data_IF_358121091606
#
_entry.id   IF_358121091606
#
_cell.length_a   1.000
_cell.length_b   1.000
_cell.length_c   1.000
_cell.angle_alpha   90.00
_cell.angle_beta   90.00
_cell.angle_gamma   90.00
#
_symmetry.space_group_name_H-M   'P 1'
#
loop_
_entity.id
_entity.type
_entity.pdbx_description
1 polymer ?
#
# COMPACT_ATOMS: atom_id res chain seq x y z
N UNK A 1 -1.28 4.03 28.85
CA UNK A 1 -2.47 3.60 28.51
C UNK A 1 -3.48 4.54 28.44
N UNK A 2 -3.92 4.84 27.15
CA UNK A 2 -4.86 6.18 26.79
C UNK A 2 -6.35 5.06 27.26
N UNK A 3 -7.60 6.13 28.27
CA UNK A 3 -8.83 5.62 28.27
C UNK A 3 -9.61 5.34 27.30
N UNK A 4 -9.40 3.43 26.76
CA UNK A 4 -9.92 3.02 25.44
C UNK A 4 -12.05 3.11 25.75
N UNK A 5 -12.21 3.79 26.25
CA UNK A 5 -13.55 4.04 26.46
C UNK A 5 -14.36 5.27 25.44
N UNK A 6 -13.32 5.55 24.72
CA UNK A 6 -14.29 6.84 23.62
C UNK A 6 -14.34 5.96 22.37
N UNK A 7 -15.30 5.84 22.01
CA UNK A 7 -15.35 5.84 20.89
C UNK A 7 -14.71 6.56 19.75
N UNK A 8 -14.08 5.33 18.75
CA UNK A 8 -13.31 6.37 18.05
C UNK A 8 -14.02 7.07 16.71
N UNK A 9 -13.65 7.89 16.22
CA UNK A 9 -14.10 7.95 15.25
C UNK A 9 -14.58 6.87 13.75
N UNK A 10 -15.26 6.70 13.29
CA UNK A 10 -15.24 5.51 11.59
C UNK A 10 -13.91 5.55 10.92
N UNK A 11 -13.11 5.00 10.32
CA UNK A 11 -12.33 5.42 9.84
C UNK A 11 -12.77 6.33 8.38
N UNK A 12 -13.57 6.62 8.11
CA UNK A 12 -13.62 7.03 6.37
C UNK A 12 -14.35 8.38 7.55
N UNK A 13 -15.00 8.47 8.62
CA UNK A 13 -15.14 9.92 9.37
C UNK A 13 -13.75 10.61 9.82
N UNK A 14 -13.02 9.98 10.51
CA UNK A 14 -11.43 10.24 10.51
C UNK A 14 -10.63 10.97 9.25
N UNK A 15 -11.02 9.88 8.51
CA UNK A 15 -10.18 10.70 7.28
C UNK A 15 -10.68 11.43 6.46
N UNK A 16 -12.14 12.12 5.96
CA UNK A 16 -12.48 13.06 5.73
C UNK A 16 -12.49 14.38 6.82
N UNK A 17 -12.45 14.26 8.37
CA UNK A 17 -11.85 15.05 9.01
C UNK A 17 -10.80 15.89 8.98
N UNK A 18 -9.91 14.79 8.69
CA UNK A 18 -8.27 15.10 9.06
C UNK A 18 -7.98 15.60 7.31
N UNK A 19 -8.50 15.16 5.91
CA UNK A 19 -8.45 15.78 5.05
C UNK A 19 -8.82 17.34 4.63
N UNK A 20 -10.39 17.38 4.99
CA UNK A 20 -11.00 18.86 5.29
C UNK A 20 -10.30 19.57 6.28
N UNK A 21 -9.53 18.67 7.22
CA UNK A 21 -8.68 20.15 7.95
C UNK A 21 -7.44 20.37 7.26
N UNK A 22 -6.30 19.67 6.19
CA UNK A 22 -5.45 19.92 5.73
C UNK A 22 -5.39 20.80 4.57
N UNK A 23 -7.07 20.97 3.73
CA UNK A 23 -8.02 22.21 3.12
C UNK A 23 -7.46 23.23 3.14
N UNK A 24 -8.30 23.20 4.85
CA UNK A 24 -8.56 24.37 5.51
C UNK A 24 -7.13 25.00 5.81
N UNK A 25 -6.47 24.41 6.66
CA UNK A 25 -4.89 24.84 6.65
C UNK A 25 -3.92 25.24 5.61
N UNK A 26 -4.71 24.75 4.04
CA UNK A 26 -3.61 24.97 3.25
C UNK A 26 -4.32 26.56 2.82
N UNK A 27 -6.26 26.69 2.88
CA UNK A 27 -6.37 27.85 2.79
C UNK A 27 -6.29 28.90 3.28
N UNK A 28 -5.64 28.88 4.57
CA UNK A 28 -5.42 30.05 5.69
C UNK A 28 -3.85 30.61 5.07
N UNK A 29 -3.06 29.25 4.57
CA UNK A 29 -1.76 29.65 4.35
C UNK A 29 -2.01 30.80 2.91
N UNK A 30 -3.05 30.43 1.82
CA UNK A 30 -3.23 31.07 1.00
C UNK A 30 -3.66 32.34 1.20
N UNK A 31 -4.86 32.52 2.19
CA UNK A 31 -5.38 33.68 2.82
C UNK A 31 -4.01 35.13 3.27
N UNK A 32 -3.34 33.89 3.86
CA UNK A 32 -2.23 34.72 4.34
C UNK A 32 -0.97 35.11 3.41
N UNK A 33 -0.79 34.50 2.22
CA UNK A 33 -0.18 34.86 1.01
C UNK A 33 -0.76 35.81 -0.24
N UNK A 34 -2.21 35.56 0.11
CA UNK A 34 -2.62 36.68 -0.64
C UNK A 34 -2.96 37.95 -0.35
N UNK A 35 -2.82 37.95 1.11
CA UNK A 35 -2.29 39.63 1.94
C UNK A 35 -1.09 39.74 2.02
N UNK A 36 -0.14 39.27 1.67
CA UNK A 36 1.07 39.71 1.75
C UNK A 36 1.38 40.26 0.25
N UNK A 37 0.80 41.80 0.48
CA UNK A 37 0.89 42.63 -1.09
C UNK A 37 2.41 42.21 -1.61
N UNK A 38 2.74 41.63 -2.97
CA UNK A 38 4.15 41.83 -3.15
C UNK A 38 4.93 43.53 -3.69
N UNK A 39 5.83 43.41 -3.49
CA UNK A 39 6.25 44.80 -3.43
C UNK A 39 6.17 45.53 -4.92
N UNK A 40 6.21 44.64 -6.14
CA UNK A 40 5.91 44.94 -7.40
C UNK A 40 4.99 45.38 -7.54
N UNK A 41 3.74 45.09 -6.79
CA UNK A 41 2.30 45.58 -6.98
C UNK A 41 2.29 47.04 -6.16
N UNK A 42 3.29 47.19 -5.58
CA UNK A 42 3.22 48.09 -4.76
C UNK A 42 3.52 49.93 -5.74
N UNK A 43 2.65 50.38 -5.59
CA UNK A 43 2.65 52.17 -6.64
C UNK A 43 3.59 52.93 -5.85
N UNK A 44 4.20 54.01 -6.29
CA UNK A 44 4.83 55.24 -5.96
C UNK A 44 4.11 55.83 -4.90
N UNK A 45 3.09 55.74 -4.43
CA UNK A 45 2.06 56.20 -3.37
C UNK A 45 2.72 55.33 -1.80
N UNK A 46 3.25 54.41 -2.12
CA UNK A 46 3.42 53.50 -0.31
C UNK A 46 5.18 53.88 -0.44
N UNK A 47 5.39 54.52 -0.96
CA UNK A 47 7.15 54.45 -0.45
C UNK A 47 7.76 54.88 0.56
N UNK A 48 6.42 55.52 0.84
CA UNK A 48 6.37 56.20 2.26
C UNK A 48 6.19 55.61 3.50
N UNK A 49 5.54 54.23 3.31
CA UNK A 49 5.80 53.42 4.27
C UNK A 49 6.88 52.68 4.35
N UNK A 50 7.89 53.12 5.12
CA UNK A 50 9.13 52.66 5.62
C UNK A 50 8.96 50.95 6.20
N UNK A 51 9.18 50.16 5.14
CA UNK A 51 10.17 48.83 4.65
C UNK A 51 9.23 47.70 6.31
N UNK A 52 8.07 47.64 6.48
CA UNK A 52 7.55 47.06 7.54
C UNK A 52 8.06 45.42 7.42
N UNK A 53 9.31 45.50 7.43
CA UNK A 53 10.18 44.26 7.29
C UNK A 53 9.76 43.41 6.05
N UNK A 54 10.52 43.21 5.17
CA UNK A 54 10.28 41.71 3.90
C UNK A 54 10.67 41.05 5.23
N UNK A 55 9.86 40.10 5.67
CA UNK A 55 10.33 38.97 6.50
C UNK A 55 11.31 38.44 5.92
N UNK A 56 12.16 38.43 6.08
CA UNK A 56 13.39 37.32 6.22
C UNK A 56 13.16 35.80 6.24
N UNK A 57 11.78 35.32 6.93
CA UNK A 57 10.93 34.41 6.76
C UNK A 57 9.83 33.74 7.02
N UNK A 58 9.46 33.55 6.23
CA UNK A 58 7.57 33.36 5.60
C UNK A 58 7.34 31.70 5.71
N UNK A 59 6.60 32.04 7.28
CA UNK A 59 5.89 30.86 7.73
C UNK A 59 5.55 30.12 7.18
N UNK A 60 4.83 30.28 5.41
CA UNK A 60 3.81 29.75 4.79
C UNK A 60 4.69 29.26 4.00
N UNK A 61 5.95 29.58 3.44
CA UNK A 61 6.64 28.37 2.72
C UNK A 61 6.86 27.05 3.57
N UNK A 62 7.26 27.27 4.21
CA UNK A 62 7.60 25.58 5.51
C UNK A 62 6.10 24.89 5.37
N UNK A 63 5.08 25.28 6.28
CA UNK A 63 3.58 25.40 6.25
C UNK A 63 3.25 24.40 4.78
N UNK A 64 3.74 24.71 3.54
CA UNK A 64 2.88 24.58 2.07
C UNK A 64 4.37 22.58 1.52
N UNK A 65 5.03 23.45 2.44
CA UNK A 65 5.81 22.06 1.99
C UNK A 65 6.13 20.83 2.85
N UNK A 66 5.35 21.35 4.37
CA UNK A 66 4.84 20.09 4.72
C UNK A 66 3.24 19.43 4.78
N UNK A 67 2.54 20.64 4.26
CA UNK A 67 1.19 20.49 3.91
C UNK A 67 1.37 19.13 2.82
N UNK A 68 2.27 19.47 1.53
CA UNK A 68 2.46 18.57 0.35
C UNK A 68 3.28 17.55 0.80
N UNK A 69 4.41 17.53 1.33
CA UNK A 69 5.01 16.21 2.10
C UNK A 69 4.08 15.28 2.80
N UNK A 70 3.23 15.71 3.70
CA UNK A 70 2.12 14.98 4.44
C UNK A 70 1.36 14.15 3.03
N UNK A 71 1.09 14.93 2.23
CA UNK A 71 0.23 14.17 1.34
C UNK A 71 0.68 13.33 0.28
N UNK A 72 2.05 13.84 -0.04
CA UNK A 72 3.39 12.52 -0.93
C UNK A 72 3.45 11.54 0.12
N UNK A 73 3.44 11.58 1.39
CA UNK A 73 3.62 10.41 2.56
C UNK A 73 2.23 9.86 2.23
N UNK A 74 1.03 10.15 2.68
CA UNK A 74 0.05 9.50 2.92
C UNK A 74 0.05 8.44 0.86
N UNK A 75 0.15 9.36 0.24
CA UNK A 75 0.25 8.37 -1.13
C UNK A 75 1.14 7.13 -1.71
N UNK A 76 2.56 7.60 -0.90
CA UNK A 76 3.63 6.49 -0.74
C UNK A 76 3.31 5.39 0.59
N UNK A 77 3.15 5.66 1.21
CA UNK A 77 2.25 4.81 2.39
C UNK A 77 1.17 4.13 2.12
N UNK A 78 0.02 4.59 1.44
CA UNK A 78 -0.64 4.06 0.56
C UNK A 78 -0.28 2.63 -0.73
N UNK A 79 0.44 3.20 -1.15
CA UNK A 79 1.03 2.15 -2.89
C UNK A 79 1.72 1.18 -2.03
N UNK A 80 2.61 1.35 -1.27
CA UNK A 80 3.62 0.37 -0.58
C UNK A 80 3.13 -0.40 0.33
N UNK A 81 2.13 -0.09 1.01
CA UNK A 81 1.21 -1.09 1.94
C UNK A 81 0.54 -2.66 1.22
N UNK A 82 1.67 -3.34 1.54
CA UNK A 82 1.46 -4.43 0.82
C UNK A 82 1.53 -5.93 2.37
N UNK A 83 0.68 -6.91 1.80
CA UNK A 83 0.75 -7.63 2.76
C UNK A 83 1.28 -9.23 1.61
N UNK A 84 2.01 -9.98 2.57
CA UNK A 84 2.87 -10.51 1.79
C UNK A 84 2.06 -12.08 2.14
N UNK A 85 1.74 -12.98 1.49
CA UNK A 85 1.48 -14.33 1.03
C UNK A 85 1.70 -15.51 0.82
N UNK A 86 1.94 -16.61 1.04
CA UNK A 86 2.97 -17.37 0.72
C UNK A 86 1.65 -18.88 0.63
N UNK A 87 2.04 -19.46 -0.77
CA UNK A 87 1.06 -20.66 -1.31
C UNK A 87 1.64 -21.88 -1.40
N UNK A 88 1.69 -22.98 -0.37
CA UNK A 88 2.39 -23.90 -0.40
C UNK A 88 2.36 -25.43 -0.83
N UNK A 89 0.78 -25.65 -1.18
CA UNK A 89 0.83 -26.20 -1.98
C UNK A 89 0.39 -26.12 -4.13
N UNK A 90 0.91 -25.03 -4.18
CA UNK A 90 0.99 -24.29 -5.46
C UNK A 90 2.51 -24.69 -5.76
N UNK A 91 3.02 -25.43 -7.08
CA UNK A 91 3.94 -25.95 -7.52
C UNK A 91 3.99 -24.91 -9.28
N UNK A 92 2.90 -24.55 -10.03
CA UNK A 92 2.70 -23.98 -10.96
C UNK A 92 2.95 -22.30 -11.01
N UNK A 93 3.33 -21.73 -11.36
CA UNK A 93 3.17 -20.33 -11.58
C UNK A 93 2.34 -19.64 -11.91
N UNK A 94 2.43 -18.57 -10.61
CA UNK A 94 0.35 -17.76 -10.71
C UNK A 94 0.85 -16.49 -11.96
N UNK A 95 -0.30 -16.71 -12.35
CA UNK A 95 -0.44 -15.35 -13.47
C UNK A 95 -0.65 -13.79 -12.72
N UNK A 96 -0.25 -13.76 -11.57
CA UNK A 96 0.10 -12.43 -10.96
C UNK A 96 1.36 -11.83 -11.16
N UNK A 97 1.41 -10.16 -11.88
CA UNK A 97 2.81 -9.67 -11.62
C UNK A 97 3.98 -9.58 -10.48
N UNK A 98 2.90 -9.49 -9.36
CA UNK A 98 3.21 -9.60 -7.74
C UNK A 98 3.63 -11.07 -7.31
N UNK A 99 3.81 -12.01 -7.84
CA UNK A 99 4.15 -13.41 -8.07
C UNK A 99 5.75 -13.72 -7.77
N UNK A 100 6.41 -14.03 -6.93
CA UNK A 100 7.47 -14.69 -6.70
C UNK A 100 8.17 -15.78 -6.23
N UNK A 101 9.02 -16.29 -6.56
CA UNK A 101 9.94 -17.71 -5.72
C UNK A 101 10.72 -17.20 -4.92
N UNK A 102 10.33 -17.88 -3.83
CA UNK A 102 11.73 -17.38 -2.66
C UNK A 102 11.71 -18.99 -2.05
N UNK A 103 13.15 -18.54 -1.37
CA UNK A 103 13.43 -19.72 -0.63
C UNK A 103 13.04 -20.39 0.53
N UNK A 104 12.10 -20.86 0.47
CA UNK A 104 11.76 -20.83 2.52
C UNK A 104 12.62 -21.80 3.39
N UNK A 105 13.72 -21.44 4.53
CA UNK A 105 14.14 -21.36 5.14
C UNK A 105 12.81 -21.57 6.25
N UNK A 106 13.13 -22.67 7.01
CA UNK A 106 11.61 -23.28 7.71
C UNK A 106 11.82 -22.28 8.91
N UNK A 107 11.33 -21.21 9.15
CA UNK A 107 11.03 -20.11 10.09
C UNK A 107 9.45 -20.07 10.44
N UNK A 108 9.09 -20.25 11.55
CA UNK A 108 7.83 -20.11 11.91
C UNK A 108 7.28 -19.12 12.39
N UNK A 109 8.12 -18.22 12.32
CA UNK A 109 7.75 -16.70 12.70
C UNK A 109 6.77 -15.84 11.59
N UNK A 110 6.01 -15.09 12.46
CA UNK A 110 5.06 -14.29 11.66
C UNK A 110 6.02 -13.54 10.67
N UNK A 111 5.37 -13.43 9.04
CA UNK A 111 5.54 -12.41 7.77
C UNK A 111 5.75 -11.20 8.10
N UNK A 112 6.81 -10.34 8.72
CA UNK A 112 6.80 -8.94 8.70
C UNK A 112 6.45 -8.14 7.11
N UNK A 113 6.10 -7.12 6.93
CA UNK A 113 5.67 -6.46 5.58
C UNK A 113 6.67 -5.98 5.53
N UNK A 114 7.74 -5.65 4.54
CA UNK A 114 9.13 -4.93 4.17
C UNK A 114 9.11 -3.57 4.87
N UNK A 115 9.94 -3.19 5.60
CA UNK A 115 9.53 -1.70 6.13
C UNK A 115 9.68 -0.92 5.62
N UNK A 116 9.20 -0.14 5.63
CA UNK A 116 8.87 1.89 4.48
C UNK A 116 10.53 2.03 4.11
N UNK A 117 11.14 2.12 5.24
CA UNK A 117 12.65 2.34 5.34
C UNK A 117 13.21 1.43 4.47
N UNK A 118 13.08 0.35 4.61
CA UNK A 118 14.01 -1.06 3.28
C UNK A 118 12.88 -0.69 2.25
N UNK A 119 12.02 -0.32 2.11
CA UNK A 119 11.26 -0.32 1.00
C UNK A 119 11.54 1.22 -0.13
N UNK A 120 11.85 2.40 0.66
CA UNK A 120 12.29 3.55 0.37
C UNK A 120 14.10 3.50 -0.21
N UNK A 121 15.00 2.52 0.74
CA UNK A 121 16.32 2.43 0.49
C UNK A 121 16.28 1.44 -1.07
N UNK A 122 15.56 0.93 -0.79
CA UNK A 122 15.40 -0.41 -1.99
C UNK A 122 15.14 0.41 -3.36
N UNK A 123 14.12 1.48 -3.44
CA UNK A 123 13.88 2.42 -4.77
C UNK A 123 14.68 2.93 -4.67
N UNK A 124 15.23 3.76 -3.33
CA UNK A 124 16.64 4.37 -4.04
C UNK A 124 17.69 4.08 -4.79
N UNK A 125 18.10 2.71 -4.40
CA UNK A 125 19.35 1.66 -4.78
C UNK A 125 19.37 1.39 -6.26
N UNK A 126 17.74 1.00 -6.23
CA UNK A 126 17.45 0.58 -7.72
C UNK A 126 17.59 1.87 -8.43
N UNK A 127 16.69 3.15 -8.18
CA UNK A 127 16.71 4.33 -9.06
C UNK A 127 18.17 4.74 -9.73
N UNK A 128 18.92 4.88 -8.60
CA UNK A 128 20.33 5.24 -8.32
C UNK A 128 20.92 4.12 -9.44
N UNK A 129 20.86 2.80 -9.39
CA UNK A 129 21.88 1.67 -9.79
C UNK A 129 21.38 1.52 -11.31
N UNK A 130 19.81 2.03 -11.91
CA UNK A 130 19.48 2.01 -12.93
C UNK A 130 19.89 3.77 -13.81
N UNK A 131 20.31 4.60 -13.11
CA UNK A 131 20.78 5.79 -13.24
C UNK A 131 22.25 5.49 -14.09
N UNK A 132 22.74 4.55 -12.54
CA UNK A 132 24.73 4.27 -13.42
C UNK A 132 24.80 2.88 -13.98
N UNK A 133 23.84 2.37 -14.49
CA UNK A 133 23.73 1.39 -15.65
C UNK A 133 24.53 -0.05 -14.91
N UNK A 134 24.13 -0.21 -13.93
CA UNK A 134 24.33 -0.93 -13.12
C UNK A 134 23.76 -2.09 -12.72
N UNK A 135 24.06 -3.36 -13.43
CA UNK A 135 23.59 -4.80 -13.34
C UNK A 135 23.49 -5.38 -11.89
N UNK A 136 22.21 -6.03 -11.53
CA UNK A 136 21.80 -6.52 -10.20
C UNK A 136 22.71 -8.26 -10.25
N UNK A 137 23.20 -7.38 -9.41
CA UNK A 137 24.05 -9.12 -8.61
C UNK A 137 23.24 -10.38 -8.61
N UNK A 138 23.61 -11.93 -10.17
CA UNK A 138 22.76 -12.55 -9.93
C UNK A 138 22.44 -12.98 -8.60
N UNK A 139 21.50 -13.84 -8.21
CA UNK A 139 20.90 -14.50 -6.92
C UNK A 139 21.79 -15.56 -6.77
N UNK A 140 22.79 -15.51 -5.77
CA UNK A 140 23.18 -16.86 -5.55
C UNK A 140 22.12 -18.60 -5.21
N UNK A 141 22.31 -19.22 -6.41
CA UNK A 141 21.30 -20.40 -5.89
C UNK A 141 22.06 -21.38 -4.74
N UNK A 142 20.95 -21.29 -3.55
CA UNK A 142 21.47 -22.11 -2.51
C UNK A 142 20.55 -23.30 -3.05
N UNK A 143 21.60 -24.23 -2.87
CA UNK A 143 20.83 -25.61 -3.53
C UNK A 143 19.95 -26.53 -2.93
N UNK A 144 19.66 -26.55 -1.91
CA UNK A 144 18.79 -27.10 -1.00
C UNK A 144 17.25 -26.66 -0.56
N UNK A 145 17.03 -25.58 -0.88
CA UNK A 145 15.57 -24.43 -0.32
C UNK A 145 14.61 -24.89 -1.30
N UNK A 146 13.84 -25.59 -0.27
CA UNK A 146 12.35 -25.75 -1.38
C UNK A 146 12.12 -24.48 -1.94
N UNK A 147 10.94 -24.44 -3.17
CA UNK A 147 11.06 -22.91 -3.56
C UNK A 147 9.59 -23.11 -3.44
N UNK A 148 9.05 -22.05 -2.33
CA UNK A 148 7.81 -21.65 -2.49
C UNK A 148 7.40 -20.14 -2.94
N UNK A 149 5.77 -20.29 -3.63
CA UNK A 149 5.65 -19.24 -4.32
C UNK A 149 4.85 -17.98 -3.46
N UNK A 150 5.63 -16.54 -3.30
CA UNK A 150 5.44 -15.94 -2.31
C UNK A 150 4.31 -14.47 -3.66
N UNK A 151 3.29 -14.12 -2.97
CA UNK A 151 2.97 -13.30 -3.30
C UNK A 151 2.90 -11.92 -2.74
N UNK A 152 2.91 -10.48 -3.33
CA UNK A 152 2.61 -9.04 -2.56
C UNK A 152 1.32 -8.71 -2.99
N UNK A 153 0.42 -8.63 -2.15
CA UNK A 153 -1.08 -8.67 -2.22
C UNK A 153 -1.03 -7.44 -1.71
N UNK A 154 -1.38 -5.67 -2.45
CA UNK A 154 -1.88 -4.51 -1.93
C UNK A 154 -2.37 -4.60 -1.03
N UNK A 155 -2.50 -4.17 0.12
CA UNK A 155 -3.63 -3.81 0.96
C UNK A 155 -4.07 -2.29 1.77
N UNK A 156 -4.83 -1.73 1.04
CA UNK A 156 -5.01 -0.49 1.33
C UNK A 156 -5.39 -0.04 2.49
N UNK A 157 -5.23 0.51 3.39
CA UNK A 157 -6.06 0.85 4.74
C UNK A 157 -6.81 2.07 4.50
N UNK A 158 -8.39 1.86 5.13
CA UNK A 158 -9.76 2.52 5.11
C UNK A 158 -9.18 4.16 4.96
N UNK A 159 -8.36 4.49 6.29
CA UNK A 159 -8.03 5.78 6.38
C UNK A 159 -7.16 6.55 5.28
N UNK A 160 -6.06 5.90 4.78
CA UNK A 160 -4.84 6.54 3.76
C UNK A 160 -5.67 6.31 2.77
N UNK A 161 -6.39 5.46 2.42
CA UNK A 161 -7.21 5.27 1.17
C UNK A 161 -8.10 6.45 1.10
N UNK A 162 -8.88 6.94 1.99
CA UNK A 162 -10.06 7.49 2.32
C UNK A 162 -9.37 9.21 1.73
N UNK A 163 -8.39 9.28 3.18
CA UNK A 163 -7.70 10.67 2.69
C UNK A 163 -6.76 10.96 1.44
N UNK A 164 -5.88 9.92 0.91
CA UNK A 164 -5.65 10.01 -0.76
C UNK A 164 -6.96 10.46 -1.48
N UNK A 165 -7.79 10.15 -1.25
CA UNK A 165 -9.72 10.50 -2.43
C UNK A 165 -10.04 11.99 -1.82
N UNK A 166 -9.56 12.69 -0.46
CA UNK A 166 -10.02 13.94 0.11
C UNK A 166 -9.04 15.02 0.12
N UNK A 167 -7.93 14.18 0.33
CA UNK A 167 -6.90 15.47 0.10
C UNK A 167 -5.54 14.16 -0.64
N UNK A 168 -5.25 14.56 -1.84
CA UNK A 168 -3.83 13.96 -2.88
C UNK A 168 -3.10 14.94 -2.77
N UNK A 169 -1.79 14.38 -2.91
CA UNK A 169 -0.94 15.37 -3.54
C UNK A 169 -0.82 16.27 -4.87
N UNK A 170 -2.10 16.03 -5.34
CA UNK A 170 -2.60 16.80 -6.31
C UNK A 170 -3.29 18.15 -5.85
N UNK A 171 -3.88 18.26 -4.67
CA UNK A 171 -4.87 18.68 -4.23
C UNK A 171 -3.90 20.05 -3.45
N UNK A 172 -3.08 19.35 -3.00
CA UNK A 172 -1.75 20.63 -2.57
C UNK A 172 -1.09 20.91 -3.78
N UNK A 173 -0.76 20.53 -4.74
CA UNK A 173 -0.33 21.52 -6.13
C UNK A 173 -1.72 22.73 -6.88
N UNK A 174 -2.93 22.38 -6.57
CA UNK A 174 -4.18 22.87 -6.60
C UNK A 174 -3.73 23.89 -6.08
N UNK A 175 -3.72 23.75 -4.91
CA UNK A 175 -3.93 24.87 -3.94
C UNK A 175 -2.58 25.92 -4.32
N UNK A 176 -1.27 25.55 -4.57
CA UNK A 176 -0.14 26.49 -4.97
C UNK A 176 -0.39 27.31 -6.16
N UNK A 177 -1.56 26.76 -6.77
CA UNK A 177 -1.69 27.29 -8.79
C UNK A 177 -2.76 28.49 -8.49
N UNK A 178 -3.52 28.70 -7.74
CA UNK A 178 -4.97 29.68 -7.56
C UNK A 178 -4.29 30.78 -8.02
N UNK A 179 -3.33 31.22 -8.68
CA UNK A 179 -3.53 32.54 -9.07
C UNK A 179 -3.48 32.94 -10.43
N UNK A 180 -3.41 34.12 -11.10
CA UNK A 180 -4.60 34.81 -12.11
C UNK A 180 -3.42 34.26 -13.66
N UNK A 181 -2.41 33.70 -13.52
CA UNK A 181 -1.41 33.04 -14.81
C UNK A 181 -0.63 31.97 -14.53
N UNK A 182 -0.98 30.85 -14.52
CA UNK A 182 0.30 29.49 -14.70
C UNK A 182 -0.88 28.38 -15.31
N UNK A 183 -0.54 28.73 -16.72
CA UNK A 183 -1.62 27.79 -17.48
C UNK A 183 -0.87 26.69 -17.85
N UNK A 184 0.40 26.51 -17.70
CA UNK A 184 1.78 25.85 -18.24
C UNK A 184 1.17 24.85 -16.97
N UNK A 185 1.18 25.38 -15.79
CA UNK A 185 1.41 24.78 -14.15
C UNK A 185 -0.19 23.74 -14.57
N UNK A 186 -1.02 24.11 -15.15
CA UNK A 186 -2.52 23.36 -15.24
C UNK A 186 -2.58 21.99 -16.01
N UNK A 187 -1.94 22.40 -17.14
CA UNK A 187 -1.89 21.07 -17.75
C UNK A 187 -0.76 20.19 -16.90
N UNK A 188 0.18 20.88 -16.00
CA UNK A 188 0.69 19.77 -15.88
C UNK A 188 0.21 19.05 -14.66
N UNK A 189 -0.63 19.44 -13.75
CA UNK A 189 -1.88 19.44 -12.66
C UNK A 189 -2.44 18.10 -13.99
N UNK A 190 -3.19 18.32 -14.51
CA UNK A 190 -4.45 17.68 -15.05
C UNK A 190 -3.75 16.73 -15.72
N UNK A 191 -2.53 16.27 -16.45
CA UNK A 191 -1.58 15.46 -16.27
C UNK A 191 -1.48 14.40 -15.08
N UNK A 192 -1.21 15.08 -14.10
CA UNK A 192 -0.92 14.57 -12.57
C UNK A 192 -2.27 14.08 -12.11
N UNK A 193 -3.59 14.25 -12.40
CA UNK A 193 -4.74 13.79 -11.94
C UNK A 193 -4.72 12.72 -12.92
N UNK A 194 -4.39 12.70 -14.46
CA UNK A 194 -4.55 11.61 -14.80
C UNK A 194 -3.61 10.49 -14.62
N UNK A 195 -2.53 10.54 -14.21
CA UNK A 195 -1.57 9.65 -14.12
C UNK A 195 -2.29 9.15 -12.60
N UNK A 196 -2.57 9.84 -11.41
CA UNK A 196 -2.65 9.20 -10.19
C UNK A 196 -4.00 8.68 -9.84
N UNK A 197 -5.33 8.22 -11.15
CA UNK A 197 -6.52 7.67 -10.98
C UNK A 197 -5.77 6.89 -12.01
N UNK A 198 -4.96 7.22 -12.69
CA UNK A 198 -4.57 5.72 -13.61
C UNK A 198 -3.84 4.66 -12.53
N UNK A 199 -3.12 5.17 -12.06
CA UNK A 199 -2.19 4.34 -10.90
C UNK A 199 -3.10 3.21 -9.69
N UNK A 200 -4.38 4.57 -9.18
CA UNK A 200 -5.22 3.99 -8.26
C UNK A 200 -6.26 2.78 -8.83
N UNK A 201 -6.92 2.93 -10.07
CA UNK A 201 -7.30 2.00 -10.83
C UNK A 201 -6.54 0.77 -11.40
N UNK A 202 -5.39 0.87 -12.10
CA UNK A 202 -4.01 0.03 -12.20
C UNK A 202 -3.96 -0.92 -10.61
N UNK A 203 -3.89 -0.52 -9.56
CA UNK A 203 -3.53 -1.33 -8.15
C UNK A 203 -4.79 -1.77 -7.78
N UNK A 204 -5.89 -1.28 -7.93
CA UNK A 204 -7.28 -2.17 -7.43
C UNK A 204 -7.60 -3.11 -8.64
N UNK A 205 -7.60 -3.12 -9.54
CA UNK A 205 -7.35 -4.14 -10.46
C UNK A 205 -6.39 -5.04 -10.59
N UNK A 206 -5.32 -4.37 -9.72
CA UNK A 206 -4.20 -5.97 -9.41
C UNK A 206 -4.70 -6.52 -8.26
N UNK A 207 -5.14 -5.68 -7.29
CA UNK A 207 -5.69 -6.55 -6.22
C UNK A 207 -7.00 -7.38 -5.89
N UNK A 208 -7.98 -6.84 -7.13
CA UNK A 208 -8.83 -8.01 -7.13
C UNK A 208 -8.66 -9.42 -7.94
N UNK A 209 -7.65 -9.49 -8.66
CA UNK A 209 -7.21 -10.75 -9.55
C UNK A 209 -6.38 -11.25 -8.23
N UNK A 210 -5.60 -10.65 -7.42
CA UNK A 210 -4.85 -11.15 -6.28
C UNK A 210 -5.24 -12.07 -5.32
N UNK A 211 -6.70 -10.90 -4.70
CA UNK A 211 -7.48 -11.77 -4.01
C UNK A 211 -8.47 -13.19 -4.63
N UNK A 212 -8.57 -13.52 -6.10
CA UNK A 212 -9.70 -14.04 -6.67
C UNK A 212 -8.55 -15.52 -6.62
N UNK A 213 -6.62 -15.15 -6.79
CA UNK A 213 -6.39 -16.17 -7.11
C UNK A 213 -6.00 -16.77 -5.63
N UNK A 214 -6.16 -15.66 -4.31
CA UNK A 214 -5.80 -16.05 -3.12
C UNK A 214 -7.11 -17.42 -2.60
N UNK A 215 -8.26 -16.46 -3.21
CA UNK A 215 -9.51 -17.28 -2.65
C UNK A 215 -9.91 -19.11 -3.03
N UNK A 216 -9.05 -18.45 -4.69
CA UNK A 216 -9.31 -19.99 -5.10
C UNK A 216 -8.05 -20.84 -4.42
N UNK A 217 -6.66 -20.75 -3.96
CA UNK A 217 -5.76 -21.09 -3.68
C UNK A 217 -6.28 -21.81 -2.23
N UNK A 218 -6.47 -20.78 -1.33
CA UNK A 218 -7.37 -21.35 0.00
C UNK A 218 -8.96 -22.29 -0.14
N UNK A 219 -9.26 -22.39 -1.05
CA UNK A 219 -10.40 -23.54 -1.68
C UNK A 219 -9.43 -24.90 -1.81
N UNK A 220 -8.62 -24.83 -2.45
CA UNK A 220 -7.80 -25.89 -3.27
C UNK A 220 -6.80 -26.72 -2.10
N UNK A 221 -6.33 -25.82 -1.12
CA UNK A 221 -5.52 -26.15 0.17
C UNK A 221 -6.65 -26.74 1.06
N UNK A 222 -7.44 -26.06 0.93
CA UNK A 222 -9.08 -26.64 2.28
C UNK A 222 -9.41 -28.02 1.87
N UNK A 223 -9.93 -28.02 0.94
CA UNK A 223 -10.91 -29.71 -0.14
C UNK A 223 -9.53 -30.62 -0.15
N UNK A 224 -8.24 -30.34 -0.62
CA UNK A 224 -7.16 -31.50 -0.48
C UNK A 224 -6.81 -31.53 1.24
N UNK A 225 -6.53 -31.13 2.08
CA UNK A 225 -6.18 -30.98 3.03
C UNK A 225 -7.50 -31.25 4.07
N UNK A 226 -8.54 -31.33 4.12
CA UNK A 226 -9.68 -31.36 4.81
C UNK A 226 -10.99 -32.16 4.11
N UNK A 227 -11.46 -32.16 3.07
CA UNK A 227 -12.63 -32.28 2.32
C UNK A 227 -12.16 -33.97 1.55
N UNK A 228 -11.31 -33.78 0.60
CA UNK A 228 -10.94 -35.02 -0.01
C UNK A 228 -10.87 -36.10 0.86
N UNK A 229 -9.65 -36.24 1.67
CA UNK A 229 -9.69 -37.02 2.82
C UNK A 229 -10.83 -37.68 3.54
N UNK A 230 -11.65 -36.99 3.50
CA UNK A 230 -12.85 -37.68 4.54
C UNK A 230 -13.92 -38.04 3.70
N UNK A 231 -13.56 -37.02 2.37
CA UNK A 231 -15.19 -37.39 1.75
C UNK A 231 -15.03 -38.75 1.06
N UNK A 232 -13.75 -39.17 0.73
CA UNK A 232 -12.65 -40.48 -0.19
C UNK A 232 -12.16 -41.25 0.31
N UNK A 233 -12.47 -41.29 1.51
CA UNK A 233 -11.67 -42.08 2.40
C UNK A 233 -10.71 -43.13 1.52
N UNK A 234 -9.72 -43.54 1.10
CA UNK A 234 -9.30 -44.91 0.90
C UNK A 234 -9.60 -46.03 1.46
N UNK A 235 -10.45 -46.90 1.14
CA UNK A 235 -10.81 -48.03 1.69
C UNK A 235 -10.62 -49.45 0.99
N UNK A 236 -10.00 -50.35 1.72
CA UNK A 236 -9.59 -51.25 1.55
C UNK A 236 -10.69 -52.64 2.14
N UNK A 237 -10.92 -53.61 0.76
CA UNK A 237 -12.29 -54.66 1.78
C UNK A 237 -11.26 -55.35 1.87
N UNK A 238 -11.39 -55.59 3.40
CA UNK A 238 -10.76 -57.03 4.64
C UNK A 238 -12.28 -58.10 4.38
N UNK A 239 -11.69 -58.88 3.57
CA UNK A 239 -12.41 -60.23 3.63
C UNK A 239 -12.18 -60.91 4.79
N UNK A 240 -13.19 -60.96 5.63
CA UNK A 240 -13.10 -61.77 6.72
C UNK A 240 -13.48 -63.19 6.84
N UNK A 241 -12.83 -63.85 6.72
CA UNK A 241 -13.26 -65.40 6.61
C UNK A 241 -13.00 -66.27 7.84
N UNK A 242 -14.15 -66.64 8.58
CA UNK A 242 -14.42 -66.88 10.27
C UNK A 242 -13.53 -68.76 9.32
N UNK A 243 -12.87 -68.67 10.03
CA UNK A 243 -11.88 -70.45 9.45
C UNK A 243 -13.09 -71.53 10.13
N UNK A 244 -13.87 -72.27 9.25
CA UNK A 244 -14.81 -73.86 9.69
C UNK A 244 -14.35 -74.47 10.80
N UNK A 245 -12.48 -74.23 11.71
CA UNK A 245 -12.56 -75.07 12.39
C UNK A 245 -12.78 -74.74 13.99
N UNK A 246 -13.32 -72.63 13.86
CA UNK A 246 -13.54 -72.62 15.12
C UNK A 246 -15.24 -73.02 15.64
N UNK A 247 -15.03 -74.47 15.63
CA UNK A 247 -16.41 -74.81 16.22
C UNK A 247 -15.90 -74.21 18.13
N UNK A 248 -16.75 -73.17 18.78
CA UNK A 248 -17.00 -73.13 20.29
C UNK A 248 -17.67 -74.03 20.51
N UNK A 249 -17.00 -75.40 20.99
CA UNK A 249 -17.92 -76.08 21.76
C UNK A 249 -18.84 -75.41 22.92
N UNK A 250 -20.35 -75.36 22.75
CA UNK A 250 -20.91 -75.32 23.69
C UNK A 250 -21.09 -76.10 25.48
N UNK A 251 -19.84 -77.56 25.60
CA UNK A 251 -20.13 -78.34 26.75
C UNK A 251 -18.69 -78.07 27.29
N UNK A 252 -17.65 -77.13 27.29
CA UNK A 252 -16.66 -77.08 27.69
C UNK A 252 -17.22 -75.98 29.05
#
# INVERSE_FOLDING_TARGET
>A
QFPNNVPLPSHQTSARILGGLLHFLHLCVRVSQGRAVPDSELGWEDMYAEDTGASWFSWTVPLTLLLLGAAILNAMYLFTRVRIYRLHRRQDPVSSPNAKYVSEELDFEPLEAPSIKEQLWGAFTKSFRWLLGMKPKAAAKTRTATRILQMEVWTPGDVETSLFCVYSPVHALLWMQTGSSNWIMMFAIMALVGFQLHALCHSFKALVKDKEIIAAEVMHEYNEGFVYPRVNPIRKDAAVMTHQSEMVDPWE
#
